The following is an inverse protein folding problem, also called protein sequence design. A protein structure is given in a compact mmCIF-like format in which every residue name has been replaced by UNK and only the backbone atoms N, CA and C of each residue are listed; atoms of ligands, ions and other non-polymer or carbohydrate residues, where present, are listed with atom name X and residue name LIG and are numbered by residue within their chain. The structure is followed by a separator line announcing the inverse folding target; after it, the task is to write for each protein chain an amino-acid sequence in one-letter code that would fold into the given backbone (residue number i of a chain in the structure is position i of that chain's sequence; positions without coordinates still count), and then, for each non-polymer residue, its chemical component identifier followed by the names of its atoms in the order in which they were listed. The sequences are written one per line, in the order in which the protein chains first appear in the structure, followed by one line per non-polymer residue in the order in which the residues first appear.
data_IF_122997652782
#
_entry.id   IF_122997652782
#
_cell.length_a   1.000
_cell.length_b   1.000
_cell.length_c   1.000
_cell.angle_alpha   90.00
_cell.angle_beta   90.00
_cell.angle_gamma   90.00
#
_symmetry.space_group_name_H-M   'P 1'
#
loop_
_entity.id
_entity.type
_entity.pdbx_description
1 polymer ?
#
# COMPACT_ATOMS: atom_id res chain seq x y z
N UNK A 1 -7.12 21.72 1.68
CA UNK A 1 -7.24 20.78 3.02
C UNK A 1 -8.34 19.58 2.64
N UNK A 2 -8.25 18.35 2.87
CA UNK A 2 -9.00 17.34 3.00
C UNK A 2 -9.47 17.25 3.85
N UNK A 3 -10.34 16.38 4.65
CA UNK A 3 -11.11 16.12 5.92
C UNK A 3 -10.54 15.91 7.34
N UNK A 4 -9.08 15.11 6.97
CA UNK A 4 -8.39 15.03 8.18
C UNK A 4 -7.70 16.07 8.44
N UNK A 5 -7.19 17.19 7.88
CA UNK A 5 -6.80 18.68 8.37
C UNK A 5 -4.94 18.54 8.44
N UNK A 6 -4.59 17.52 7.67
CA UNK A 6 -2.88 17.20 7.45
C UNK A 6 -2.77 18.14 6.48
N UNK A 7 -1.06 18.50 6.14
CA UNK A 7 -0.77 18.76 4.93
C UNK A 7 -0.04 17.83 4.08
N UNK A 8 -0.11 17.96 3.07
CA UNK A 8 0.35 16.96 1.87
C UNK A 8 1.10 17.30 0.93
N UNK A 9 2.01 16.75 0.49
CA UNK A 9 2.56 17.36 -0.80
C UNK A 9 3.18 15.82 -1.80
N UNK A 10 2.46 15.87 -2.82
CA UNK A 10 3.34 14.68 -4.19
C UNK A 10 4.28 15.30 -5.13
N UNK A 11 5.43 14.39 -5.17
CA UNK A 11 6.64 14.81 -6.09
C UNK A 11 6.71 13.47 -6.80
N UNK A 12 6.63 13.79 -8.20
CA UNK A 12 7.17 12.52 -9.37
C UNK A 12 7.90 12.33 -9.50
N UNK A 13 8.41 11.27 -9.35
CA UNK A 13 9.73 10.86 -10.17
C UNK A 13 9.75 10.67 -11.18
N UNK A 14 11.27 11.11 -11.77
CA UNK A 14 11.41 11.33 -13.49
C UNK A 14 12.05 9.77 -13.96
N UNK A 15 10.76 8.83 -14.12
CA UNK A 15 10.52 7.71 -14.85
C UNK A 15 10.13 7.70 -15.91
N UNK A 16 11.13 7.05 -16.94
CA UNK A 16 11.14 6.73 -18.55
C UNK A 16 10.12 5.87 -18.39
N UNK A 17 8.81 6.15 -19.21
CA UNK A 17 7.77 5.32 -19.37
C UNK A 17 8.00 4.31 -21.17
N UNK A 18 9.63 4.19 -21.05
CA UNK A 18 9.88 3.57 -22.70
C UNK A 18 8.93 2.72 -23.32
N UNK A 19 8.76 1.45 -22.60
CA UNK A 19 7.94 0.16 -23.13
C UNK A 19 6.47 0.31 -23.04
N UNK A 20 5.86 2.16 -22.71
CA UNK A 20 4.72 1.60 -22.01
C UNK A 20 3.90 1.29 -21.12
N UNK A 21 5.43 1.03 -19.96
CA UNK A 21 5.20 0.10 -19.03
C UNK A 21 5.80 0.88 -18.02
N UNK A 22 5.91 1.38 -16.94
CA UNK A 22 6.58 2.06 -15.52
C UNK A 22 6.09 2.11 -14.29
N UNK A 23 6.50 1.68 -13.61
CA UNK A 23 5.84 1.97 -12.10
C UNK A 23 5.88 3.08 -11.63
N UNK A 24 4.48 3.59 -11.10
CA UNK A 24 3.86 4.58 -11.24
C UNK A 24 4.41 5.31 -9.80
N UNK A 25 5.61 5.61 -9.54
CA UNK A 25 6.13 5.95 -8.03
C UNK A 25 6.06 7.73 -8.15
N UNK A 26 6.10 7.90 -6.81
CA UNK A 26 6.25 9.55 -6.78
C UNK A 26 6.49 9.72 -5.33
N UNK A 27 7.52 10.38 -5.05
CA UNK A 27 7.24 10.80 -3.01
C UNK A 27 6.25 11.69 -2.66
N UNK A 28 5.41 11.45 -0.93
CA UNK A 28 4.23 11.31 -0.94
C UNK A 28 4.75 12.25 0.71
N UNK A 29 4.40 13.04 1.17
CA UNK A 29 4.85 13.93 1.93
C UNK A 29 3.28 14.04 2.94
N UNK A 30 3.44 13.83 4.56
CA UNK A 30 1.88 14.08 4.76
C UNK A 30 2.80 14.81 6.37
N UNK A 31 2.14 15.72 6.71
CA UNK A 31 2.57 16.38 8.18
C UNK A 31 2.62 15.13 9.06
N UNK A 32 1.60 14.24 8.76
CA UNK A 32 1.34 13.18 9.86
C UNK A 32 2.20 11.80 10.04
N UNK A 33 3.32 12.23 8.64
CA UNK A 33 3.90 10.55 8.43
C UNK A 33 4.93 10.67 9.45
N UNK A 34 5.45 9.06 9.74
CA UNK A 34 6.14 8.75 10.87
C UNK A 34 7.49 8.76 10.13
N UNK A 35 8.90 8.42 10.29
CA UNK A 35 10.38 8.46 9.82
C UNK A 35 10.40 6.96 9.18
N UNK A 36 11.05 7.08 7.84
CA UNK A 36 11.27 6.62 6.56
C UNK A 36 12.60 6.57 6.32
N UNK A 37 13.07 5.72 5.20
CA UNK A 37 13.80 6.03 3.99
C UNK A 37 14.34 7.29 3.66
N UNK A 38 13.38 8.09 3.29
CA UNK A 38 13.05 8.99 2.56
C UNK A 38 12.98 10.51 3.94
N UNK A 39 13.15 9.71 4.66
CA UNK A 39 12.92 10.78 6.40
C UNK A 39 11.70 11.24 6.74
N UNK A 40 11.45 12.11 7.86
CA UNK A 40 10.23 11.95 8.53
C UNK A 40 9.22 13.13 7.41
N UNK A 41 8.05 12.34 7.62
CA UNK A 41 6.66 12.45 6.60
C UNK A 41 7.35 12.29 5.69
N UNK A 42 8.12 11.96 5.05
CA UNK A 42 8.11 11.30 3.30
C UNK A 42 7.93 9.71 3.59
N UNK A 43 7.52 9.70 2.15
CA UNK A 43 7.68 8.08 1.77
C UNK A 43 7.63 7.83 0.23
N UNK A 44 7.72 6.90 -0.53
CA UNK A 44 7.43 6.76 -1.73
C UNK A 44 7.12 4.79 -1.40
N UNK A 45 5.88 4.91 -1.26
CA UNK A 45 5.34 3.62 -1.00
C UNK A 45 4.56 2.57 -2.34
N UNK A 46 4.93 1.68 -2.13
CA UNK A 46 5.16 0.69 -3.18
C UNK A 46 3.27 -0.17 -2.90
N UNK A 47 2.74 -0.53 -3.97
CA UNK A 47 1.82 -1.49 -3.27
C UNK A 47 2.57 -2.69 -2.81
N UNK A 48 1.50 -3.10 -1.81
CA UNK A 48 1.50 -3.99 -0.38
C UNK A 48 0.50 -4.67 0.25
N UNK A 49 0.95 -5.81 0.52
CA UNK A 49 0.35 -6.58 1.67
C UNK A 49 0.57 -6.80 2.62
N UNK A 50 0.33 -5.90 3.84
CA UNK A 50 0.98 -6.28 5.37
C UNK A 50 -0.53 -7.25 6.34
N UNK A 51 0.03 -7.81 7.56
CA UNK A 51 -0.39 -8.32 8.84
C UNK A 51 -0.90 -6.87 9.19
N UNK A 52 -1.97 -7.05 9.86
CA UNK A 52 -2.94 -6.16 10.85
C UNK A 52 -2.28 -5.79 11.81
N UNK A 53 -1.43 -5.12 12.33
CA UNK A 53 -0.86 -4.60 13.54
C UNK A 53 -1.54 -3.40 14.61
N UNK A 54 -2.85 -2.88 13.95
CA UNK A 54 -3.20 -1.72 14.57
C UNK A 54 -4.16 -2.23 15.69
N UNK A 55 -4.52 -3.75 15.84
CA UNK A 55 -5.14 -4.53 17.03
C UNK A 55 -4.21 -5.18 17.90
N UNK A 56 -3.21 -5.21 17.93
CA UNK A 56 -2.17 -5.82 18.62
C UNK A 56 -0.82 -6.40 17.09
N UNK A 57 -0.52 -7.42 18.16
CA UNK A 57 0.88 -8.07 16.81
C UNK A 57 -0.05 -9.16 16.60
N UNK A 58 0.85 -9.45 15.36
CA UNK A 58 -0.32 -10.89 14.51
C UNK A 58 0.88 -12.02 15.33
N UNK A 59 0.45 -12.71 15.38
CA UNK A 59 0.63 -14.24 15.88
C UNK A 59 1.07 -15.05 14.87
N UNK A 60 0.64 -14.72 13.40
CA UNK A 60 1.49 -15.55 12.22
C UNK A 60 1.11 -16.87 12.08
N UNK A 61 -0.73 -17.05 12.63
CA UNK A 61 -1.52 -17.81 12.55
C UNK A 61 -2.58 -17.57 11.43
N UNK A 62 -3.53 -18.18 11.11
CA UNK A 62 -4.94 -18.48 10.48
C UNK A 62 -5.87 -16.90 10.91
N UNK A 63 -5.77 -16.71 12.07
CA UNK A 63 -6.71 -15.41 13.37
C UNK A 63 -6.39 -14.24 12.37
N UNK A 64 -4.88 -14.15 12.10
CA UNK A 64 -4.19 -12.86 11.58
C UNK A 64 -5.41 -12.31 10.42
N UNK A 65 -5.35 -10.60 10.60
CA UNK A 65 -6.30 -10.29 9.31
C UNK A 65 -5.12 -9.22 8.47
N UNK A 66 -5.29 -9.32 7.73
CA UNK A 66 -4.19 -8.78 6.49
C UNK A 66 -4.94 -7.14 5.78
N UNK A 67 -4.15 -6.74 5.73
CA UNK A 67 -3.70 -5.12 5.03
C UNK A 67 -4.06 -5.18 3.32
N UNK A 68 -4.53 -4.74 2.75
CA UNK A 68 -4.54 -4.31 1.23
C UNK A 68 -3.49 -3.28 0.78
N UNK A 69 -3.47 -3.07 -0.05
CA UNK A 69 -2.68 -2.27 -0.76
C UNK A 69 -3.28 -0.35 -0.30
N UNK A 70 -4.57 -0.27 -0.07
CA UNK A 70 -5.36 0.86 -0.02
C UNK A 70 -5.03 1.18 1.53
N UNK A 71 -4.60 0.17 2.51
CA UNK A 71 -4.50 -0.20 3.84
C UNK A 71 -5.88 -0.90 4.10
N UNK A 72 -6.98 -1.31 3.39
CA UNK A 72 -7.98 -2.11 4.14
C UNK A 72 -7.97 -3.22 4.54
N UNK A 73 -9.06 -3.95 5.48
CA UNK A 73 -8.77 -5.04 5.59
C UNK A 73 -9.45 -6.50 4.39
N UNK A 74 -8.67 -7.02 4.10
CA UNK A 74 -8.74 -7.74 3.13
C UNK A 74 -9.60 -9.16 3.97
N UNK A 75 -10.87 -9.64 2.72
CA UNK A 75 -12.19 -10.43 3.44
C UNK A 75 -11.46 -11.52 2.28
N UNK A 76 -12.08 -12.80 2.89
CA UNK A 76 -11.85 -14.31 2.11
C UNK A 76 -13.03 -14.20 1.28
N UNK A 77 -12.98 -14.00 0.09
CA UNK A 77 -13.99 -14.47 -1.16
C UNK A 77 -13.97 -16.24 -0.74
N UNK A 78 -15.82 -16.62 -1.91
CA UNK A 78 -15.50 -18.13 -2.24
C UNK A 78 -14.56 -17.81 -3.02
N UNK A 79 -14.14 -19.26 -3.08
CA UNK A 79 -13.03 -19.32 -4.59
C UNK A 79 -14.09 -19.48 -5.25
N UNK A 80 -13.68 -19.09 -6.72
CA UNK A 80 -14.57 -19.42 -7.93
C UNK A 80 -13.78 -20.36 -8.33
N UNK A 81 -14.05 -21.65 -7.33
CA UNK A 81 -13.18 -23.20 -7.65
C UNK A 81 -13.54 -23.77 -9.04
N UNK A 82 -14.12 -22.71 -10.20
CA UNK A 82 -14.42 -23.49 -11.33
C UNK A 82 -13.75 -22.70 -12.27
N UNK A 83 -12.96 -21.77 -12.31
CA UNK A 83 -12.00 -21.13 -13.43
C UNK A 83 -10.88 -21.46 -13.08
N UNK A 84 -9.96 -22.59 -14.16
CA UNK A 84 -8.80 -22.28 -14.54
C UNK A 84 -8.02 -21.37 -14.40
N UNK A 85 -6.78 -21.48 -13.25
CA UNK A 85 -5.99 -20.01 -13.27
C UNK A 85 -5.67 -19.42 -14.60
N UNK A 86 -5.75 -18.34 -14.51
CA UNK A 86 -5.15 -18.06 -16.10
C UNK A 86 -3.98 -17.74 -16.61
N UNK A 87 -3.54 -18.94 -16.91
CA UNK A 87 -2.27 -19.24 -17.97
C UNK A 87 -1.97 -18.58 -18.77
N UNK A 88 -0.46 -17.69 -18.19
CA UNK A 88 0.16 -16.49 -18.75
C UNK A 88 0.54 -17.97 -20.02
#
# INVERSE_FOLDING_TARGET
SGPDGLASITLPLPISAERGFAPALALHYSSGGGNGPFGVGWSCATMSIARRTSHGVPQYNDSDEFLGPDGEVLVQTLSTGDAPNPVT
#
